data_IF_612118508675
#
_entry.id   IF_612118508675
#
_cell.length_a   1.000
_cell.length_b   1.000
_cell.length_c   1.000
_cell.angle_alpha   90.00
_cell.angle_beta   90.00
_cell.angle_gamma   90.00
#
_symmetry.space_group_name_H-M   'P 1'
#
loop_
_entity.id
_entity.type
_entity.pdbx_description
1 polymer ?
#
# COMPACT_ATOMS: atom_id res chain seq x y z
N UNK A 1 -34.37 -23.90 18.51
CA UNK A 1 -33.21 -23.90 17.74
C UNK A 1 -32.21 -23.14 17.23
N UNK A 2 -31.04 -23.11 17.56
CA UNK A 2 -29.98 -21.83 17.83
C UNK A 2 -29.32 -21.79 15.99
N UNK A 3 -30.00 -21.07 15.36
CA UNK A 3 -29.42 -20.07 14.08
C UNK A 3 -28.04 -19.02 14.16
N UNK A 4 -28.00 -19.15 15.25
CA UNK A 4 -27.20 -17.92 15.41
C UNK A 4 -25.63 -17.90 15.21
N UNK A 5 -24.77 -19.18 15.16
CA UNK A 5 -23.41 -19.49 14.85
C UNK A 5 -23.16 -19.15 13.40
N UNK A 6 -23.89 -20.00 12.99
CA UNK A 6 -23.94 -20.06 11.25
C UNK A 6 -24.22 -18.97 10.22
N UNK A 7 -25.55 -18.25 10.72
CA UNK A 7 -25.15 -16.84 10.38
C UNK A 7 -24.58 -16.14 9.95
N UNK A 8 -23.75 -15.65 11.49
CA UNK A 8 -22.89 -14.58 11.73
C UNK A 8 -21.44 -15.07 11.46
N UNK A 9 -21.08 -15.79 11.07
CA UNK A 9 -19.91 -16.63 10.28
C UNK A 9 -19.97 -16.32 9.13
N UNK A 10 -21.04 -16.67 8.26
CA UNK A 10 -21.43 -16.27 6.83
C UNK A 10 -20.94 -14.73 6.45
N UNK A 11 -22.05 -13.81 7.69
CA UNK A 11 -21.90 -12.78 7.57
C UNK A 11 -20.64 -12.17 7.71
N UNK A 12 -19.91 -12.24 8.56
CA UNK A 12 -18.63 -11.49 9.00
C UNK A 12 -17.49 -11.60 7.45
N UNK A 13 -17.54 -13.28 7.16
CA UNK A 13 -16.41 -13.25 5.59
C UNK A 13 -17.25 -12.00 5.06
N UNK A 14 -17.68 -12.02 4.89
CA UNK A 14 -18.33 -11.21 3.58
C UNK A 14 -18.48 -9.60 4.40
N UNK A 15 -18.31 -9.42 5.08
CA UNK A 15 -18.44 -7.82 5.23
C UNK A 15 -16.66 -7.53 5.47
N UNK A 16 -15.70 -8.80 6.14
CA UNK A 16 -14.44 -8.40 6.15
C UNK A 16 -14.11 -8.32 4.47
N UNK A 17 -14.23 -8.93 3.67
CA UNK A 17 -14.05 -8.86 2.03
C UNK A 17 -14.59 -7.90 0.94
N UNK A 18 -15.91 -6.85 1.53
CA UNK A 18 -16.07 -5.42 1.03
C UNK A 18 -15.34 -4.33 1.67
N UNK A 19 -15.05 -4.56 2.85
CA UNK A 19 -14.35 -3.38 3.73
C UNK A 19 -13.01 -3.56 3.10
N UNK A 20 -12.33 -4.76 3.34
CA UNK A 20 -11.16 -4.63 2.27
C UNK A 20 -10.70 -4.23 0.71
N UNK A 21 -11.76 -4.74 0.11
CA UNK A 21 -12.36 -3.89 -0.96
C UNK A 21 -12.55 -2.52 -1.28
N UNK A 22 -13.61 -1.99 -0.06
CA UNK A 22 -13.27 -0.81 -0.01
C UNK A 22 -12.14 0.09 -0.01
N UNK A 23 -11.45 -0.39 1.25
CA UNK A 23 -10.01 0.36 1.58
C UNK A 23 -8.86 0.22 0.23
N UNK A 24 -8.80 -1.21 -0.75
CA UNK A 24 -8.05 -1.54 -1.18
C UNK A 24 -8.09 -0.55 -2.97
N UNK A 25 -9.70 -0.45 -3.09
CA UNK A 25 -10.18 0.83 -3.86
C UNK A 25 -10.06 2.45 -3.56
N UNK A 26 -10.37 2.38 -2.82
CA UNK A 26 -9.98 4.02 -2.41
C UNK A 26 -7.80 4.15 -1.91
N UNK A 27 -7.34 3.40 -1.61
CA UNK A 27 -5.90 3.36 -2.32
C UNK A 27 -5.22 3.86 -3.58
N UNK A 28 -6.08 2.48 -4.38
CA UNK A 28 -6.04 2.76 -5.61
C UNK A 28 -6.52 3.86 -6.42
N UNK A 29 -7.36 4.50 -5.94
CA UNK A 29 -7.99 5.53 -6.37
C UNK A 29 -7.45 7.17 -5.98
N UNK A 30 -7.04 7.01 -4.79
CA UNK A 30 -5.59 7.97 -4.38
C UNK A 30 -4.14 7.64 -4.99
N UNK A 31 -3.98 6.80 -5.50
CA UNK A 31 -2.78 6.63 -6.25
C UNK A 31 -3.11 7.60 -7.76
N UNK A 32 -4.15 6.94 -8.88
CA UNK A 32 -4.49 7.97 -9.61
C UNK A 32 -4.59 9.14 -9.77
N UNK A 33 -5.48 9.51 -8.94
CA UNK A 33 -5.52 10.90 -8.43
C UNK A 33 -4.73 11.74 -8.00
N UNK A 34 -3.51 11.36 -7.80
CA UNK A 34 -2.21 11.75 -7.11
C UNK A 34 -1.71 11.95 -8.51
N UNK A 35 -1.56 10.93 -9.78
CA UNK A 35 -1.22 10.99 -11.27
C UNK A 35 -1.83 12.40 -11.89
N UNK A 36 -3.24 12.73 -11.64
CA UNK A 36 -3.77 13.21 -11.94
C UNK A 36 -3.74 14.82 -11.76
N UNK A 37 -3.01 14.69 -10.44
CA UNK A 37 -2.97 16.36 -9.31
C UNK A 37 -3.65 16.75 -9.19
N UNK A 38 -4.97 15.85 -8.60
CA UNK A 38 -6.25 15.66 -7.80
C UNK A 38 -5.68 15.01 -6.23
N UNK A 39 -6.91 16.23 -5.79
CA UNK A 39 -6.64 15.51 -4.17
C UNK A 39 -7.15 14.29 -3.19
N UNK A 40 -6.27 13.79 -2.66
CA UNK A 40 -6.24 12.23 -2.42
C UNK A 40 -7.59 12.51 -1.31
N UNK A 41 -7.94 11.76 -0.61
CA UNK A 41 -8.82 11.20 0.57
C UNK A 41 -8.75 9.78 1.07
N UNK A 42 -8.86 10.28 2.37
CA UNK A 42 -8.59 8.72 3.35
C UNK A 42 -9.78 9.26 4.60
N UNK A 43 -10.85 8.14 3.84
CA UNK A 43 -11.90 8.07 5.28
C UNK A 43 -11.38 7.11 5.66
N UNK A 44 -11.76 6.69 7.40
CA UNK A 44 -11.80 5.70 8.40
C UNK A 44 -12.91 5.26 9.02
N UNK A 45 -13.26 3.87 8.83
CA UNK A 45 -14.38 3.31 9.31
C UNK A 45 -14.61 3.71 10.71
N UNK A 46 -15.31 4.76 11.29
CA UNK A 46 -15.79 5.23 12.88
C UNK A 46 -16.45 4.53 14.07
N UNK A 47 -17.70 4.06 12.95
CA UNK A 47 -18.20 3.03 13.65
C UNK A 47 -19.29 2.16 12.71
N UNK A 48 -19.58 0.82 12.90
CA UNK A 48 -20.08 -0.29 12.46
C UNK A 48 -21.63 -0.33 13.43
N UNK A 49 -22.34 -0.09 12.81
CA UNK A 49 -23.99 -0.17 13.61
C UNK A 49 -24.55 -1.05 12.72
N UNK A 50 -25.47 -2.21 13.92
CA UNK A 50 -26.40 -3.37 12.75
C UNK A 50 -27.75 -2.91 13.69
N UNK A 51 -28.55 -3.05 12.14
CA UNK A 51 -29.82 -3.19 12.44
C UNK A 51 -30.42 -4.27 12.34
N UNK A 52 -31.63 -5.15 13.28
CA UNK A 52 -32.00 -6.14 13.00
C UNK A 52 -33.54 -5.94 12.81
N UNK A 53 -34.37 -6.64 11.65
CA UNK A 53 -35.36 -6.60 11.58
C UNK A 53 -35.82 -8.06 11.40
N UNK A 54 -36.77 -8.05 12.46
CA UNK A 54 -37.47 -9.57 12.27
C UNK A 54 -39.14 -9.06 11.86
N UNK A 55 -38.97 -10.15 10.27
CA UNK A 55 -40.23 -10.06 9.86
C UNK A 55 -41.16 -11.52 9.95
N UNK A 56 -42.46 -11.45 10.54
CA UNK A 56 -43.16 -12.93 10.09
C UNK A 56 -44.26 -13.17 8.79
N UNK A 57 -43.49 -13.67 7.94
CA UNK A 57 -44.33 -14.07 6.61
C UNK A 57 -45.06 -15.13 6.95
N UNK A 58 -46.39 -14.70 6.44
CA UNK A 58 -47.47 -16.12 6.29
C UNK A 58 -47.74 -16.30 5.06
N UNK A 59 -47.22 -17.03 4.59
CA UNK A 59 -47.41 -17.18 3.01
C UNK A 59 -48.69 -18.57 2.72
N UNK A 60 -49.89 -18.06 2.53
CA UNK A 60 -50.22 -19.46 1.90
C UNK A 60 -49.67 -19.92 0.42
N UNK A 61 -49.52 -21.15 0.32
CA UNK A 61 -49.43 -21.79 -1.15
C UNK A 61 -50.01 -23.09 -1.29
N UNK A 62 -50.55 -23.12 -2.34
CA UNK A 62 -51.92 -24.05 -2.76
C UNK A 62 -50.44 -24.89 -3.51
N UNK A 63 -50.22 -26.00 -3.49
CA UNK A 63 -49.46 -27.49 -3.88
C UNK A 63 -49.92 -28.06 -5.07
N UNK A 64 -50.01 -27.88 -6.46
CA UNK A 64 -50.57 -28.85 -7.01
C UNK A 64 -50.07 -29.74 -7.58
N UNK A 65 -50.29 -31.14 -6.43
CA UNK A 65 -50.02 -32.39 -7.28
C UNK A 65 -51.24 -32.75 -7.98
N UNK A 66 -50.45 -33.82 -8.58
CA UNK A 66 -51.52 -34.78 -9.53
C UNK A 66 -52.51 -35.75 -8.38
N UNK A 67 -54.16 -35.21 -8.33
CA UNK A 67 -55.19 -35.98 -7.76
C UNK A 67 -55.67 -34.91 -6.65
N UNK A 68 -55.14 -34.23 -5.97
CA UNK A 68 -55.53 -33.37 -4.68
C UNK A 68 -54.93 -31.81 -4.53
N UNK A 69 -55.51 -30.87 -4.46
CA UNK A 69 -55.05 -29.82 -3.92
C UNK A 69 -55.40 -29.80 -2.99
N UNK A 70 -54.15 -29.38 -1.57
CA UNK A 70 -54.18 -29.27 -0.38
C UNK A 70 -54.17 -27.79 0.07
N UNK A 71 -54.62 -26.95 0.84
CA UNK A 71 -53.56 -25.66 1.17
C UNK A 71 -53.06 -25.67 1.81
N UNK A 72 -51.52 -25.67 1.80
CA UNK A 72 -50.46 -25.15 2.95
C UNK A 72 -50.38 -24.24 3.15
N UNK A 73 -50.54 -23.83 4.66
CA UNK A 73 -50.33 -22.60 5.34
C UNK A 73 -48.87 -22.76 6.24
N UNK A 74 -47.90 -22.13 5.57
CA UNK A 74 -46.35 -21.87 5.88
C UNK A 74 -46.37 -20.53 6.88
N UNK A 75 -45.82 -20.95 7.97
CA UNK A 75 -45.09 -19.09 8.61
C UNK A 75 -43.37 -19.64 7.81
N UNK A 76 -43.03 -18.54 7.49
CA UNK A 76 -41.35 -18.15 7.53
C UNK A 76 -41.11 -17.06 8.69
N UNK A 77 -39.94 -17.49 9.74
CA UNK A 77 -39.72 -16.10 10.01
C UNK A 77 -38.21 -16.08 9.27
N UNK A 78 -38.24 -14.06 8.68
CA UNK A 78 -37.16 -13.92 8.02
C UNK A 78 -36.53 -12.86 8.70
N UNK A 79 -35.17 -12.77 9.45
CA UNK A 79 -34.52 -11.71 10.14
C UNK A 79 -33.41 -11.22 8.93
N UNK A 80 -34.03 -9.96 9.25
CA UNK A 80 -32.87 -9.13 8.27
C UNK A 80 -31.71 -8.57 8.71
N UNK A 81 -30.71 -8.27 8.31
CA UNK A 81 -29.55 -7.16 8.95
C UNK A 81 -29.22 -6.58 8.25
N UNK A 82 -29.36 -5.27 8.34
CA UNK A 82 -29.04 -4.43 7.77
C UNK A 82 -27.72 -3.62 8.53
N UNK A 83 -26.46 -3.58 8.08
CA UNK A 83 -25.23 -2.77 8.66
C UNK A 83 -25.21 -1.70 8.40
N UNK A 84 -24.89 -0.65 8.55
CA UNK A 84 -24.93 1.25 8.54
C UNK A 84 -23.21 1.17 9.21
N UNK A 85 -22.30 1.41 8.19
CA UNK A 85 -21.02 1.75 8.43
C UNK A 85 -20.52 3.61 8.51
N UNK A 86 -20.60 3.78 9.29
CA UNK A 86 -19.96 5.20 9.37
C UNK A 86 -18.70 5.71 8.71
N UNK A 87 -18.33 6.43 8.03
CA UNK A 87 -16.98 6.73 7.82
C UNK A 87 -16.32 8.39 8.18
N UNK A 88 -15.33 8.83 8.89
CA UNK A 88 -14.70 10.29 8.88
C UNK A 88 -13.89 10.54 8.11
N UNK A 89 -13.45 11.39 7.88
CA UNK A 89 -12.42 11.90 6.89
C UNK A 89 -11.19 11.74 7.92
N UNK A 90 -10.17 11.41 7.34
CA UNK A 90 -9.08 11.75 7.95
C UNK A 90 -8.31 13.53 7.90
N UNK A 91 -8.45 14.01 8.94
CA UNK A 91 -8.21 15.67 9.09
C UNK A 91 -7.07 16.04 10.05
N UNK A 92 -6.68 17.30 10.12
CA UNK A 92 -5.78 17.77 11.38
C UNK A 92 -4.46 16.92 11.71
N UNK A 93 -4.42 16.92 12.71
CA UNK A 93 -2.85 16.33 13.61
C UNK A 93 -2.70 15.08 12.99
N UNK A 94 -3.68 14.14 12.92
CA UNK A 94 -4.01 12.47 12.43
C UNK A 94 -3.69 12.47 10.74
N UNK A 95 -3.89 13.41 10.35
CA UNK A 95 -3.42 13.58 9.01
C UNK A 95 -2.04 13.82 8.78
N UNK A 96 -1.97 15.01 9.41
CA UNK A 96 -0.10 14.93 9.52
C UNK A 96 0.54 14.39 10.20
N UNK A 97 0.14 13.00 10.69
CA UNK A 97 1.00 12.32 11.40
C UNK A 97 1.08 11.09 10.79
N UNK A 98 -0.09 10.43 10.43
CA UNK A 98 0.00 9.70 8.87
C UNK A 98 0.50 9.71 8.31
N UNK A 99 0.36 10.80 7.31
CA UNK A 99 0.69 10.80 5.94
C UNK A 99 1.74 11.63 5.38
N UNK A 100 1.74 12.86 6.33
CA UNK A 100 3.45 13.79 6.30
C UNK A 100 4.14 13.62 6.98
N UNK A 101 4.25 13.01 7.91
CA UNK A 101 5.46 12.52 8.54
C UNK A 101 6.01 11.81 8.09
N UNK A 102 7.99 11.45 7.65
CA UNK A 102 8.83 10.89 7.48
C UNK A 102 8.36 9.55 8.19
N UNK A 103 8.47 7.96 6.75
CA UNK A 103 8.78 6.42 7.99
C UNK A 103 9.53 6.95 8.94
N UNK A 104 9.52 6.64 9.72
CA UNK A 104 10.33 6.09 10.77
C UNK A 104 12.03 4.55 10.34
N UNK A 105 12.94 5.13 11.06
CA UNK A 105 13.92 3.58 10.74
C UNK A 105 13.47 2.39 11.20
N UNK A 106 12.55 2.77 12.51
CA UNK A 106 12.06 1.34 12.97
C UNK A 106 11.44 0.42 12.15
N UNK A 107 10.45 1.12 11.62
CA UNK A 107 9.26 0.85 10.43
C UNK A 107 9.81 0.36 9.36
N UNK A 108 11.02 0.56 9.19
CA UNK A 108 12.04 -0.22 8.21
C UNK A 108 12.95 -1.50 8.47
N UNK A 109 13.13 -1.18 9.66
CA UNK A 109 13.92 -2.50 10.23
C UNK A 109 12.70 -3.88 10.51
N UNK A 110 11.40 -3.36 11.14
CA UNK A 110 10.24 -4.16 11.50
C UNK A 110 9.79 -4.82 10.23
N UNK A 111 9.55 -4.22 9.31
CA UNK A 111 9.37 -4.61 7.84
C UNK A 111 10.28 -5.78 7.20
N UNK A 112 11.18 -5.04 7.17
CA UNK A 112 12.56 -6.29 6.80
C UNK A 112 12.44 -7.88 8.01
N UNK A 113 12.36 -7.32 8.91
CA UNK A 113 12.45 -8.71 10.22
C UNK A 113 11.49 -9.43 9.56
N UNK A 114 9.94 -8.82 9.86
CA UNK A 114 8.88 -9.19 8.88
C UNK A 114 9.27 -10.39 7.88
N UNK A 115 9.98 -9.94 6.73
CA UNK A 115 10.34 -10.91 5.45
C UNK A 115 9.77 -10.24 4.16
N UNK A 116 9.83 -8.79 4.38
CA UNK A 116 9.69 -8.18 2.97
C UNK A 116 11.07 -8.01 2.52
N UNK A 117 11.08 -8.05 1.09
CA UNK A 117 12.43 -7.90 0.92
C UNK A 117 13.20 -6.64 0.96
N UNK A 118 14.14 -6.42 1.14
CA UNK A 118 15.36 -5.45 1.17
C UNK A 118 15.19 -4.26 0.06
N UNK A 119 15.47 -4.54 -1.33
CA UNK A 119 15.15 -3.82 -2.41
C UNK A 119 13.97 -3.19 -2.84
N UNK A 120 13.06 -3.93 -2.13
CA UNK A 120 11.24 -3.15 -2.29
C UNK A 120 11.46 -2.27 -1.44
N UNK A 121 11.61 -2.37 0.14
CA UNK A 121 11.46 -1.60 1.07
C UNK A 121 12.20 -0.32 0.90
N UNK A 122 13.86 -0.36 0.55
CA UNK A 122 14.86 0.76 0.19
C UNK A 122 14.30 1.34 -0.95
N UNK A 123 13.89 1.13 -2.26
CA UNK A 123 13.01 1.60 -3.26
C UNK A 123 11.84 2.58 -3.40
N UNK A 124 10.98 1.81 -1.73
CA UNK A 124 9.69 2.50 -1.66
C UNK A 124 10.23 3.91 -0.36
N UNK A 125 10.35 2.96 0.76
CA UNK A 125 10.22 4.00 1.78
C UNK A 125 11.66 4.87 1.79
N UNK A 126 12.85 4.85 1.04
CA UNK A 126 13.71 5.66 1.28
C UNK A 126 14.18 6.65 0.30
N UNK A 127 14.58 7.87 0.13
CA UNK A 127 14.42 8.81 -0.70
C UNK A 127 16.08 9.19 -1.12
N UNK A 128 16.68 8.66 0.06
CA UNK A 128 18.48 9.21 -0.07
C UNK A 128 18.94 7.86 0.69
N UNK A 129 19.91 7.86 0.31
CA UNK A 129 20.88 7.03 1.21
C UNK A 129 22.15 7.70 0.60
N UNK A 130 22.68 8.58 1.57
CA UNK A 130 23.99 9.48 1.69
C UNK A 130 23.92 10.36 0.72
N UNK A 131 24.46 10.33 -0.73
CA UNK A 131 24.36 11.66 -1.54
C UNK A 131 23.69 11.01 -2.86
N UNK A 132 23.03 9.54 -2.63
CA UNK A 132 22.45 8.76 -3.85
C UNK A 132 20.99 8.73 -3.97
N UNK A 133 20.22 9.79 -4.36
CA UNK A 133 18.77 10.31 -4.64
C UNK A 133 18.08 9.10 -4.87
N UNK A 134 16.72 8.44 -4.39
CA UNK A 134 16.12 7.28 -4.92
C UNK A 134 14.91 8.11 -5.55
N UNK A 135 15.15 9.04 -6.59
CA UNK A 135 14.18 9.54 -7.68
C UNK A 135 13.48 10.91 -6.68
N UNK A 136 14.14 11.05 -6.22
CA UNK A 136 14.03 12.39 -5.44
C UNK A 136 13.01 13.70 -5.71
N UNK A 137 13.14 14.04 -7.16
CA UNK A 137 11.81 14.90 -7.57
C UNK A 137 10.24 13.71 -7.41
N UNK A 138 9.85 12.81 -6.99
CA UNK A 138 8.90 12.07 -7.41
C UNK A 138 8.05 12.34 -5.67
N UNK A 139 8.52 12.44 -5.17
CA UNK A 139 7.60 12.45 -3.34
C UNK A 139 6.81 13.54 -3.92
N UNK A 140 6.41 14.30 -4.65
CA UNK A 140 5.39 15.33 -4.64
C UNK A 140 4.78 15.07 -6.48
N UNK A 141 4.29 16.11 -7.14
CA UNK A 141 3.52 16.14 -7.39
C UNK A 141 4.38 15.60 -9.01
N UNK A 142 3.86 15.02 -10.18
CA UNK A 142 4.98 13.88 -11.05
C UNK A 142 5.91 15.14 -11.36
N UNK A 143 6.92 15.09 -11.80
CA UNK A 143 8.28 16.26 -12.11
C UNK A 143 8.31 16.24 -13.95
N UNK A 144 8.74 17.39 -14.20
CA UNK A 144 8.79 17.73 -15.80
C UNK A 144 10.01 17.34 -15.99
N UNK A 145 10.87 16.80 -15.36
CA UNK A 145 12.24 16.22 -15.67
C UNK A 145 12.38 15.13 -15.22
N UNK A 146 12.84 13.85 -15.59
CA UNK A 146 13.36 12.89 -15.40
C UNK A 146 14.08 13.27 -13.89
N UNK A 147 14.03 12.48 -13.06
CA UNK A 147 15.00 12.13 -11.56
C UNK A 147 16.24 11.04 -12.14
N UNK A 148 16.88 11.62 -11.18
CA UNK A 148 18.00 10.66 -11.20
C UNK A 148 17.47 9.03 -10.02
N UNK A 149 17.92 7.72 -10.68
CA UNK A 149 17.43 6.69 -9.73
C UNK A 149 17.97 5.74 -9.91
N UNK A 150 18.75 5.33 -10.84
CA UNK A 150 19.62 4.30 -11.22
C UNK A 150 20.64 3.93 -10.33
N UNK A 151 21.56 4.69 -9.86
CA UNK A 151 22.19 4.59 -8.97
C UNK A 151 21.91 3.64 -7.22
N UNK A 152 20.39 4.47 -7.11
CA UNK A 152 19.88 4.16 -5.88
C UNK A 152 18.92 2.46 -6.26
N UNK A 153 18.51 2.31 -7.36
CA UNK A 153 17.90 1.54 -7.55
C UNK A 153 18.89 -0.18 -7.51
N UNK A 154 20.00 0.27 -8.34
CA UNK A 154 21.27 -0.91 -8.07
C UNK A 154 22.65 -0.92 -6.67
N UNK A 155 22.22 0.19 -5.51
CA UNK A 155 22.60 -0.16 -4.33
C UNK A 155 21.68 -0.86 -3.33
N UNK A 156 19.86 -0.80 -3.89
CA UNK A 156 18.81 -1.35 -3.19
C UNK A 156 18.95 -3.00 -3.58
N UNK A 157 19.39 -3.44 -4.90
CA UNK A 157 19.88 -4.44 -5.74
C UNK A 157 21.07 -5.33 -4.64
N UNK A 158 22.53 -4.30 -4.67
CA UNK A 158 23.16 -4.50 -4.00
C UNK A 158 23.67 -5.22 -2.18
N UNK A 159 22.20 -4.34 -2.35
CA UNK A 159 22.01 -4.60 -0.35
C UNK A 159 21.35 -5.74 -0.24
N UNK A 160 20.35 -5.88 -0.97
CA UNK A 160 19.34 -7.26 -1.02
C UNK A 160 20.06 -8.63 -1.75
N UNK A 161 21.09 -8.50 -2.47
CA UNK A 161 22.09 -9.09 -2.68
C UNK A 161 23.24 -9.81 -1.56
N UNK A 162 23.55 -9.17 -1.14
CA UNK A 162 24.51 -9.35 0.55
C UNK A 162 23.68 -9.56 1.37
N UNK A 163 22.80 -9.25 1.40
CA UNK A 163 21.30 -9.56 2.55
C UNK A 163 21.47 -11.30 2.18
N UNK A 164 21.13 -11.65 0.97
CA UNK A 164 20.65 -13.21 0.96
C UNK A 164 21.83 -13.87 0.66
N UNK A 165 22.62 -13.50 0.73
CA UNK A 165 24.09 -14.56 1.36
C UNK A 165 24.51 -14.55 2.40
N UNK A 166 23.73 -13.43 3.71
CA UNK A 166 24.12 -13.52 4.56
C UNK A 166 25.45 -12.58 5.33
N UNK A 167 25.71 -11.70 4.39
CA UNK A 167 26.84 -11.05 4.47
C UNK A 167 26.71 -9.94 4.85
N UNK A 168 25.02 -9.61 4.76
CA UNK A 168 25.25 -8.01 5.94
C UNK A 168 23.99 -8.43 6.81
N UNK A 169 23.84 -7.66 8.05
CA UNK A 169 22.48 -7.51 8.58
C UNK A 169 22.51 -6.73 9.73
N UNK A 170 21.32 -5.91 9.68
CA UNK A 170 21.04 -5.12 10.65
C UNK A 170 21.35 -5.70 12.21
N UNK A 171 21.92 -4.67 13.18
CA UNK A 171 21.99 -4.99 14.33
C UNK A 171 22.10 -3.78 15.15
N UNK A 172 22.81 -3.55 16.67
CA UNK A 172 23.07 -2.25 17.89
C UNK A 172 23.96 -2.77 18.03
N UNK A 173 24.80 -1.37 18.01
CA UNK A 173 26.12 -0.99 18.74
C UNK A 173 26.09 -0.07 19.71
N UNK A 174 25.69 0.23 21.29
CA UNK A 174 25.83 1.29 21.53
C UNK A 174 24.79 1.87 21.66
N UNK A 175 23.80 1.20 21.69
CA UNK A 175 22.17 1.76 21.33
C UNK A 175 21.77 2.58 20.32
N UNK A 176 22.63 2.26 19.11
CA UNK A 176 22.25 2.59 17.81
C UNK A 176 22.22 2.08 16.68
N UNK A 177 21.17 1.99 15.91
CA UNK A 177 21.14 0.82 14.71
C UNK A 177 22.45 0.93 13.66
N UNK A 178 22.90 -0.29 13.53
CA UNK A 178 24.19 -0.59 12.66
C UNK A 178 23.95 -1.50 11.51
N UNK A 179 24.06 -1.94 10.23
CA UNK A 179 24.32 -2.40 9.35
C UNK A 179 26.08 -3.32 9.71
N UNK A 180 26.11 -4.74 9.90
CA UNK A 180 27.21 -5.21 10.11
C UNK A 180 27.26 -5.88 8.66
N UNK A 181 28.55 -5.98 8.24
CA UNK A 181 29.06 -6.98 7.32
C UNK A 181 30.22 -7.60 7.80
N UNK A 182 29.69 -9.15 6.81
CA UNK A 182 30.64 -10.20 7.12
C UNK A 182 32.44 -9.97 6.91
N UNK A 183 33.58 -10.17 7.50
CA UNK A 183 35.02 -10.23 6.92
C UNK A 183 34.42 -10.45 5.82
N UNK A 184 34.03 -11.22 4.92
CA UNK A 184 34.43 -11.94 3.72
C UNK A 184 34.34 -11.27 2.48
N UNK A 185 33.37 -9.90 2.86
CA UNK A 185 32.82 -8.88 1.78
C UNK A 185 33.89 -8.01 1.37
N UNK A 186 35.12 -7.82 2.38
CA UNK A 186 36.40 -6.94 1.35
C UNK A 186 37.10 -7.75 0.33
N UNK A 187 37.10 -8.78 -0.01
CA UNK A 187 36.99 -9.61 -1.18
C UNK A 187 36.12 -9.71 -2.35
N UNK A 188 34.51 -9.14 -2.00
CA UNK A 188 33.51 -9.14 -2.97
C UNK A 188 33.17 -7.82 -3.80
N UNK A 189 32.92 -7.86 -4.92
CA UNK A 189 32.85 -6.96 -5.82
C UNK A 189 31.51 -6.02 -5.90
N UNK A 190 30.49 -6.65 -5.43
CA UNK A 190 29.01 -5.40 -4.41
C UNK A 190 29.21 -5.47 -3.50
N UNK A 191 30.17 -5.54 -2.27
CA UNK A 191 30.24 -4.29 -1.40
C UNK A 191 31.36 -3.47 -1.49
N UNK A 192 32.38 -3.27 -2.41
CA UNK A 192 33.52 -2.04 -3.26
C UNK A 192 32.71 -1.47 -3.54
N UNK A 193 31.84 -1.94 -4.40
CA UNK A 193 30.40 -1.31 -5.30
C UNK A 193 29.63 -0.36 -4.45
N UNK A 194 29.02 -1.23 -3.36
CA UNK A 194 28.37 -0.11 -2.32
C UNK A 194 28.71 0.62 -1.33
N UNK A 195 29.99 -0.20 -1.25
CA UNK A 195 30.85 1.38 -0.45
C UNK A 195 30.94 2.54 -0.90
N UNK A 196 31.59 2.73 -2.75
CA UNK A 196 31.92 3.58 -3.52
C UNK A 196 31.14 4.00 -3.90
N UNK A 197 30.09 3.50 -3.90
CA UNK A 197 28.49 4.28 -4.55
C UNK A 197 28.03 5.32 -3.33
N UNK A 198 27.96 5.15 -1.92
CA UNK A 198 28.21 5.56 -1.01
C UNK A 198 29.33 6.16 -0.09
N UNK A 199 30.12 6.23 -1.11
CA UNK A 199 31.25 7.05 -0.69
C UNK A 199 32.00 6.30 0.94
N UNK A 200 31.72 5.05 1.25
CA UNK A 200 32.13 5.10 2.90
C UNK A 200 33.28 4.05 2.56
N UNK A 201 34.19 3.97 3.57
CA UNK A 201 35.29 3.63 4.02
C UNK A 201 35.47 2.30 3.88
N UNK A 202 35.87 1.59 2.46
CA UNK A 202 35.98 0.12 2.66
C UNK A 202 36.38 -0.67 3.44
N UNK A 203 37.45 -0.41 4.00
CA UNK A 203 37.96 -1.28 5.29
C UNK A 203 36.91 -1.25 6.51
N UNK A 204 35.95 -0.60 6.59
CA UNK A 204 35.35 -0.65 7.81
C UNK A 204 33.92 -2.03 6.98
N UNK A 205 33.74 -2.58 8.67
CA UNK A 205 32.58 -3.94 8.53
C UNK A 205 31.54 -3.59 9.01
N UNK A 206 31.13 -2.30 9.61
CA UNK A 206 30.18 -1.49 11.18
C UNK A 206 30.10 -0.03 10.53
N UNK A 207 28.81 -0.16 9.92
CA UNK A 207 28.00 1.49 9.39
C UNK A 207 27.13 1.59 10.45
N UNK A 208 27.16 2.33 11.42
CA UNK A 208 25.78 3.07 12.05
C UNK A 208 25.27 3.67 10.77
N UNK A 209 23.20 3.14 11.04
CA UNK A 209 22.83 4.08 10.15
C UNK A 209 21.76 5.02 11.13
N UNK A 210 22.24 5.89 10.20
CA UNK A 210 21.58 7.58 11.04
C UNK A 210 20.21 8.15 9.94
N UNK A 211 19.60 8.80 10.79
CA UNK A 211 18.38 9.53 10.06
C UNK A 211 18.72 10.72 10.20
N UNK A 212 19.37 11.82 9.61
CA UNK A 212 20.09 12.90 9.48
C UNK A 212 19.56 13.70 7.94
N UNK A 213 19.27 15.36 7.98
CA UNK A 213 18.83 15.69 7.42
C UNK A 213 19.31 15.96 5.68
N UNK A 214 21.02 15.81 6.27
CA UNK A 214 21.77 16.07 5.29
C UNK A 214 23.41 15.45 5.74
N UNK A 215 23.72 15.14 4.39
CA UNK A 215 25.08 14.50 4.33
C UNK A 215 25.40 13.11 4.21
N UNK A 216 26.52 12.23 3.09
CA UNK A 216 26.95 11.19 3.29
C UNK A 216 28.49 11.13 4.37
N UNK A 217 28.96 10.58 5.31
CA UNK A 217 30.26 10.34 6.00
C UNK A 217 30.36 9.09 5.90
N UNK A 218 31.84 9.08 5.31
CA UNK A 218 32.43 8.07 5.21
C UNK A 218 32.28 6.59 6.28
N UNK A 219 32.13 6.91 7.04
CA UNK A 219 31.83 6.29 8.89
C UNK A 219 30.40 5.85 8.84
N UNK A 220 29.28 6.18 8.13
CA UNK A 220 27.80 6.11 8.73
C UNK A 220 26.90 6.02 7.20
N UNK A 221 26.24 4.61 7.46
CA UNK A 221 25.00 5.48 6.42
C UNK A 221 23.86 6.30 6.73
N UNK A 222 23.75 7.03 6.50
CA UNK A 222 22.72 8.29 6.65
C UNK A 222 21.32 7.53 5.32
N UNK A 223 20.26 7.71 6.04
CA UNK A 223 19.03 7.66 5.45
C UNK A 223 18.10 8.67 5.47
N UNK A 224 17.65 9.64 4.43
CA UNK A 224 16.23 10.01 3.94
C UNK A 224 14.91 8.89 3.93
N UNK A 225 13.86 9.24 4.65
CA UNK A 225 13.19 8.98 4.37
C UNK A 225 12.00 9.64 3.87
N UNK A 226 11.12 9.00 2.85
CA UNK A 226 9.42 9.20 2.13
C UNK A 226 8.53 9.49 3.18
N UNK A 227 7.26 10.31 3.37
CA UNK A 227 6.59 10.17 4.05
C UNK A 227 5.15 9.33 3.45
N UNK A 228 4.55 8.47 4.07
CA UNK A 228 3.40 7.58 3.07
C UNK A 228 3.04 8.33 1.63
N UNK A 229 2.66 9.92 1.99
CA UNK A 229 2.37 10.61 0.77
C UNK A 229 3.55 11.09 -0.17
N UNK A 230 4.88 10.44 0.35
CA UNK A 230 5.78 10.89 -1.04
C UNK A 230 5.86 8.99 -1.38
N UNK A 231 5.80 8.18 -0.26
CA UNK A 231 5.47 6.51 -1.07
C UNK A 231 4.38 6.44 -2.39
N UNK A 232 3.23 7.47 -1.79
CA UNK A 232 1.95 7.41 -2.86
C UNK A 232 2.39 8.35 -4.02
N UNK A 233 3.16 9.34 -3.87
CA UNK A 233 3.60 10.30 -5.20
C UNK A 233 4.41 9.42 -5.59
N UNK A 234 5.13 8.87 -5.20
CA UNK A 234 6.23 7.66 -6.13
C UNK A 234 5.61 6.49 -6.93
N UNK A 235 4.61 6.11 -6.17
CA UNK A 235 3.95 4.96 -6.91
C UNK A 235 2.73 5.06 -7.85
N UNK A 236 2.71 6.54 -7.43
CA UNK A 236 1.37 6.90 -8.44
C UNK A 236 1.67 7.08 -10.01
N UNK A 237 3.61 7.29 -10.06
CA UNK A 237 4.19 7.46 -11.38
C UNK A 237 3.90 6.07 -12.35
N UNK A 238 3.43 4.63 -11.42
CA UNK A 238 3.36 3.42 -11.69
C UNK A 238 2.31 3.80 -12.89
N UNK A 239 1.40 4.50 -12.77
CA UNK A 239 -0.06 4.96 -13.63
C UNK A 239 0.17 4.46 -15.02
N UNK A 240 -0.39 4.04 -15.58
CA UNK A 240 -0.26 3.83 -17.03
C UNK A 240 -1.52 4.69 -17.58
N UNK A 241 -1.53 5.96 -17.92
CA UNK A 241 -2.13 7.00 -18.09
C UNK A 241 -2.73 6.77 -19.82
N UNK A 242 -4.10 7.07 -19.99
CA UNK A 242 -4.37 6.54 -21.18
C UNK A 242 -3.88 7.74 -22.45
N UNK A 243 -4.07 7.22 -23.45
CA UNK A 243 -3.40 8.28 -24.06
C UNK A 243 -4.10 9.48 -24.52
N UNK A 244 -5.63 9.24 -24.76
CA UNK A 244 -6.43 10.40 -24.58
C UNK A 244 -6.25 11.35 -23.98
N UNK A 245 -5.81 10.92 -22.26
CA UNK A 245 -5.35 11.80 -21.58
C UNK A 245 -4.29 12.56 -21.16
N UNK A 246 -3.10 11.49 -21.93
CA UNK A 246 -1.96 12.56 -22.00
C UNK A 246 -2.07 13.76 -23.49
N UNK A 247 -2.47 13.03 -24.42
CA UNK A 247 -2.75 14.14 -25.44
C UNK A 247 -3.42 15.42 -24.73
N UNK A 248 -4.78 14.92 -23.79
CA UNK A 248 -5.88 16.21 -23.58
C UNK A 248 -4.98 17.03 -22.61
N UNK A 249 -3.91 16.97 -22.43
CA UNK A 249 -2.73 17.50 -21.62
C UNK A 249 -3.13 17.61 -19.57
N UNK A 250 -4.18 16.52 -19.11
CA UNK A 250 -4.55 16.41 -18.28
C UNK A 250 -3.58 15.93 -17.18
N UNK A 251 -2.57 15.35 -17.55
CA UNK A 251 -1.32 14.71 -16.77
C UNK A 251 0.56 15.57 -17.02
N UNK A 252 0.92 15.55 -15.77
CA UNK A 252 2.43 15.76 -16.33
C UNK A 252 3.11 14.93 -17.41
N UNK A 253 3.41 15.21 -18.58
CA UNK A 253 4.82 14.18 -19.07
C UNK A 253 6.15 14.28 -18.86
N UNK A 254 6.44 13.70 -18.23
CA UNK A 254 7.87 13.76 -18.07
C UNK A 254 8.60 13.61 -19.10
N UNK A 255 9.80 14.44 -19.08
CA UNK A 255 10.79 14.13 -19.83
C UNK A 255 12.62 14.14 -19.44
N UNK A 256 13.29 13.11 -20.73
CA UNK A 256 14.46 13.07 -20.53
C UNK A 256 15.24 14.20 -20.80
N UNK A 257 16.64 14.03 -20.35
CA UNK A 257 17.43 15.00 -20.86
C UNK A 257 17.65 15.47 -22.31
N UNK A 258 17.07 14.52 -23.41
CA UNK A 258 16.84 14.62 -24.69
C UNK A 258 15.61 15.25 -24.99
N UNK A 259 14.73 15.39 -24.20
CA UNK A 259 13.50 16.34 -24.36
C UNK A 259 12.60 15.04 -24.70
N UNK A 260 12.83 13.58 -24.22
CA UNK A 260 12.09 12.67 -25.38
C UNK A 260 11.09 12.49 -23.83
N UNK A 261 10.06 11.95 -24.59
CA UNK A 261 8.74 11.10 -23.06
C UNK A 261 9.71 10.41 -22.10
N UNK A 262 10.17 10.25 -20.92
CA UNK A 262 10.44 9.47 -20.21
C UNK A 262 9.08 8.53 -19.37
N UNK A 263 10.02 6.89 -19.77
CA UNK A 263 9.10 5.61 -19.46
C UNK A 263 9.60 5.66 -17.81
N UNK A 264 8.55 5.79 -17.08
CA UNK A 264 8.24 5.83 -15.44
C UNK A 264 8.49 4.08 -15.12
N UNK A 265 8.24 3.02 -16.05
CA UNK A 265 8.60 2.03 -15.85
C UNK A 265 9.83 1.64 -15.19
N UNK A 266 11.06 2.35 -16.21
CA UNK A 266 11.95 2.05 -16.16
C UNK A 266 12.25 2.37 -14.55
N UNK A 267 11.43 3.05 -13.70
CA UNK A 267 11.81 3.27 -12.57
C UNK A 267 10.99 2.46 -11.20
N UNK A 268 10.05 2.45 -11.85
CA UNK A 268 9.09 1.46 -10.96
C UNK A 268 9.04 -0.24 -11.25
N UNK A 269 10.10 -0.56 -12.33
CA UNK A 269 9.96 -2.29 -12.69
C UNK A 269 10.57 -2.65 -11.20
N UNK A 270 9.69 -3.96 -11.66
CA UNK A 270 9.44 -5.20 -10.11
C UNK A 270 9.15 -4.50 -8.51
N UNK A 271 8.53 -3.21 -9.02
CA UNK A 271 8.12 -2.31 -7.70
C UNK A 271 6.35 -2.04 -7.65
N UNK A 272 5.71 -1.60 -9.01
CA UNK A 272 4.42 -1.42 -9.46
C UNK A 272 3.78 -1.31 -11.51
N UNK A 273 3.12 -1.73 -11.50
CA UNK A 273 2.33 -0.79 -12.38
C UNK A 273 1.02 -1.36 -12.55
N UNK A 274 -0.02 0.17 -12.50
CA UNK A 274 -0.72 0.09 -12.43
C UNK A 274 -1.28 0.08 -13.85
N UNK A 275 -2.25 -0.45 -14.64
CA UNK A 275 -2.81 -0.60 -15.81
C UNK A 275 -4.39 -0.07 -15.84
N UNK A 276 -4.11 0.73 -17.20
CA UNK A 276 -5.76 1.24 -17.80
C UNK A 276 -6.38 0.57 -18.76
N UNK A 277 -8.01 0.92 -18.91
CA UNK A 277 -8.64 0.36 -19.86
C UNK A 277 -10.07 1.06 -20.00
N UNK A 278 -10.70 0.89 -21.23
CA UNK A 278 -11.37 1.59 -21.59
C UNK A 278 -12.97 1.14 -20.71
N UNK A 279 -13.01 -0.17 -20.52
CA UNK A 279 -13.65 -1.15 -19.92
C UNK A 279 -13.60 -2.00 -18.86
N UNK A 280 -14.64 -2.19 -18.10
CA UNK A 280 -14.29 -2.73 -16.92
C UNK A 280 -13.25 -4.08 -17.35
N UNK A 281 -12.07 -4.18 -16.69
CA UNK A 281 -11.31 -5.42 -16.81
C UNK A 281 -11.68 -6.62 -15.73
N UNK A 282 -11.79 -7.93 -16.64
CA UNK A 282 -12.40 -9.10 -16.42
C UNK A 282 -11.21 -9.73 -15.23
N UNK A 283 -9.72 -9.30 -15.22
CA UNK A 283 -9.29 -10.18 -13.79
C UNK A 283 -8.19 -8.64 -13.43
N UNK A 284 -8.82 -8.42 -12.37
CA UNK A 284 -8.05 -7.78 -11.22
C UNK A 284 -8.23 -7.70 -10.07
N UNK A 285 -6.82 -8.08 -9.25
CA UNK A 285 -6.90 -7.86 -7.86
C UNK A 285 -7.40 -6.51 -6.93
N UNK A 286 -7.58 -5.08 -7.72
CA UNK A 286 -7.97 -4.20 -7.35
C UNK A 286 -8.72 -3.20 -8.93
N UNK A 287 -9.50 -2.74 -8.87
CA UNK A 287 -10.12 -1.94 -9.82
C UNK A 287 -11.05 -1.14 -9.87
N UNK A 288 -10.73 0.66 -10.31
CA UNK A 288 -11.33 1.73 -10.04
C UNK A 288 -11.72 2.13 -11.51
N UNK A 289 -13.09 3.15 -11.44
CA UNK A 289 -13.41 3.95 -12.16
C UNK A 289 -13.44 5.14 -12.14
N UNK A 290 -12.42 6.03 -12.93
CA UNK A 290 -12.35 7.18 -12.73
C UNK A 290 -11.70 7.93 -13.97
N UNK A 291 -12.65 8.99 -14.22
CA UNK A 291 -12.28 10.05 -15.54
C UNK A 291 -12.93 8.90 -17.14
N UNK A 292 -13.69 7.86 -16.91
CA UNK A 292 -14.15 7.25 -17.41
C UNK A 292 -13.52 6.30 -17.80
N UNK A 293 -12.44 6.31 -17.46
CA UNK A 293 -11.20 5.29 -17.42
C UNK A 293 -10.97 4.05 -16.43
N UNK A 294 -10.98 2.67 -16.66
CA UNK A 294 -10.96 1.99 -15.42
C UNK A 294 -9.56 1.85 -15.63
N UNK A 295 -8.67 2.30 -13.76
CA UNK A 295 -7.41 1.88 -13.17
C UNK A 295 -7.38 0.40 -12.65
N UNK A 296 -6.50 -0.27 -13.10
CA UNK A 296 -6.37 -1.65 -12.46
C UNK A 296 -4.91 -2.42 -11.86
N UNK A 297 -4.65 -3.26 -10.84
CA UNK A 297 -3.60 -3.65 -10.78
C UNK A 297 -4.23 -5.21 -11.32
N UNK A 298 -3.45 -6.11 -12.50
CA UNK A 298 -3.43 -6.98 -12.56
C UNK A 298 -3.55 -8.40 -11.59
N UNK A 299 -4.46 -9.22 -11.43
CA UNK A 299 -4.42 -10.55 -10.62
C UNK A 299 -2.90 -11.18 -10.60
N UNK A 300 -2.75 -11.51 -11.92
CA UNK A 300 -1.53 -12.28 -12.14
C UNK A 300 -0.10 -11.51 -12.01
N UNK A 301 -0.52 -10.07 -11.61
CA UNK A 301 1.16 -9.09 -11.22
C UNK A 301 1.06 -9.34 -9.66
N UNK A 302 2.21 -10.48 -9.45
CA UNK A 302 2.36 -10.23 -7.75
C UNK A 302 3.30 -9.73 -7.20
N UNK A 303 4.28 -9.03 -7.72
CA UNK A 303 5.13 -7.30 -7.82
C UNK A 303 4.02 -6.25 -7.23
N UNK A 304 3.30 -6.16 -8.54
CA UNK A 304 1.81 -5.19 -7.61
C UNK A 304 1.33 -5.06 -6.75
N UNK A 305 0.74 -6.31 -6.51
CA UNK A 305 -0.38 -7.04 -5.54
C UNK A 305 0.91 -6.75 -4.39
N UNK A 306 2.24 -7.55 -4.24
CA UNK A 306 2.98 -7.47 -2.82
C UNK A 306 3.22 -5.78 -2.71
N UNK A 307 3.81 -5.05 -3.68
CA UNK A 307 3.81 -3.24 -3.00
C UNK A 307 2.86 -3.05 -3.05
N UNK A 308 1.16 -3.22 -3.42
CA UNK A 308 0.51 -2.70 -2.64
C UNK A 308 -0.25 -3.19 -1.19
N UNK A 309 0.18 -4.11 -1.17
CA UNK A 309 0.14 -4.83 0.25
C UNK A 309 0.82 -4.11 1.35
N UNK A 310 2.22 -3.93 0.94
CA UNK A 310 3.43 -3.00 1.38
C UNK A 310 2.99 -1.52 1.74
N UNK A 311 2.19 -0.88 0.56
CA UNK A 311 1.52 0.15 0.95
C UNK A 311 0.67 0.28 2.11
N UNK A 312 -0.11 -0.56 2.29
CA UNK A 312 -1.85 -0.96 3.60
C UNK A 312 -0.87 -1.15 4.35
N UNK A 313 0.46 -1.52 4.40
CA UNK A 313 0.68 -2.31 5.70
C UNK A 313 1.54 -0.85 6.34
N UNK A 314 2.22 -0.09 5.91
CA UNK A 314 2.88 0.86 6.19
C UNK A 314 1.90 1.82 6.67
N UNK A 315 0.67 2.13 6.02
CA UNK A 315 -0.40 3.27 6.02
C UNK A 315 -0.83 2.73 7.47
N UNK A 316 -1.18 1.09 7.63
CA UNK A 316 -1.92 0.48 9.12
C UNK A 316 -0.20 1.08 10.53
N UNK A 317 0.72 0.81 9.99
CA UNK A 317 1.99 0.91 11.06
C UNK A 317 2.21 2.54 11.31
N UNK A 318 1.68 3.62 10.27
CA UNK A 318 1.98 5.13 10.69
C UNK A 318 0.56 5.64 11.72
N UNK A 319 -0.54 4.41 11.51
CA UNK A 319 -1.77 4.55 12.42
C UNK A 319 -1.67 4.66 13.87
N UNK A 320 -0.58 3.87 14.43
CA UNK A 320 -0.01 4.17 15.56
C UNK A 320 -1.05 3.44 17.16
N UNK A 321 -2.39 4.10 16.63
CA UNK A 321 -3.06 3.80 17.87
C UNK A 321 -4.53 3.73 17.86
N UNK A 322 -4.71 2.14 17.32
CA UNK A 322 -5.92 1.43 17.03
C UNK A 322 -6.64 1.33 18.14
N UNK A 323 -7.27 2.60 18.65
CA UNK A 323 -8.32 2.29 19.65
C UNK A 323 -9.18 1.20 19.42
N UNK A 324 -9.39 0.35 19.87
CA UNK A 324 -10.06 -1.02 20.03
C UNK A 324 -11.93 -0.63 19.60
N UNK A 325 -12.37 -0.54 18.29
CA UNK A 325 -13.44 -0.35 18.06
C UNK A 325 -13.89 -1.64 18.25
N UNK A 326 -14.51 -1.42 19.81
CA UNK A 326 -14.65 -2.71 20.38
C UNK A 326 -16.73 -2.53 19.63
N UNK A 327 -17.46 -3.71 18.88
CA UNK A 327 -18.52 -3.86 18.39
C UNK A 327 -19.20 -3.61 19.62
N UNK A 328 -20.43 -2.02 19.79
CA UNK A 328 -21.01 -1.85 20.18
C UNK A 328 -22.45 -2.39 19.57
N UNK A 329 -23.22 -3.78 20.49
CA UNK A 329 -24.44 -4.74 19.91
C UNK A 329 -25.02 -3.47 20.76
N UNK A 330 -25.63 -2.34 20.26
CA UNK A 330 -27.21 -2.28 20.55
C UNK A 330 -28.03 -2.76 19.98
N UNK A 331 -28.81 -3.27 20.73
CA UNK A 331 -30.35 -3.80 20.84
C UNK A 331 -31.56 -3.33 20.96
N UNK A 332 -32.37 -3.06 19.79
CA UNK A 332 -33.39 -2.14 19.60
C UNK A 332 -34.34 -3.07 21.25
N UNK A 333 -34.70 -1.88 21.89
CA UNK A 333 -35.48 -2.10 22.79
C UNK A 333 -36.95 -1.09 21.95
N UNK A 334 -37.84 -2.09 21.30
CA UNK A 334 -38.59 -1.69 20.46
C UNK A 334 -39.66 -3.07 20.93
N UNK A 335 -41.26 -2.28 21.74
CA UNK A 335 -42.38 -2.87 22.23
C UNK A 335 -43.37 -3.55 21.48
#
# INVERSE_FOLDING_TARGET
>A
MSAGPTLVSGSRTDYNMVLRQADDQQMLLNLVRLRYRDQPMFLEVSALNTQFSISNEVSASTVLGQGDSYLGVGGSVIAQETPTVSYTPLKGADFVKRILDPIDLDTLFLLNSSGWSSERLFRLLVDEMNTVGNAQGSNGPTPAQAPAYEEFKHLAYLLRHLAQDGMVSGGSYKNQTVLIFAPEVRHRADYLEFTHLLKLDPDKLVYPVTVAARGGHANSINLRFRSLAGVMYFLSQSVQVPEADVAAGRVTVTQDEAGQVFDWQRVTEGVMRIKSSSQPPDNAAVAVNYRNSWFYIDDSDLDSKTTFALLGQVYQLQSGDTSTIAPVLTLPVGN
#
